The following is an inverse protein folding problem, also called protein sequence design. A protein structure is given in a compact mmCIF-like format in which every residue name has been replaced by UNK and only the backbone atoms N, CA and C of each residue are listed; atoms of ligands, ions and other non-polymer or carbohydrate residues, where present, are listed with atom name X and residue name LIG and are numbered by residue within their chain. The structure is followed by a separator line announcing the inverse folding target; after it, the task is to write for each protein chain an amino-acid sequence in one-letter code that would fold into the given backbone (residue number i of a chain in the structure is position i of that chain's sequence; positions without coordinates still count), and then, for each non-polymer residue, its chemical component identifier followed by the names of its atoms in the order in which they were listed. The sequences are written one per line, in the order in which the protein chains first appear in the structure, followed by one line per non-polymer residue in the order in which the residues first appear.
data_IF_749820290673
#
_entry.id   IF_749820290673
#
_cell.length_a   1.000
_cell.length_b   1.000
_cell.length_c   1.000
_cell.angle_alpha   90.00
_cell.angle_beta   90.00
_cell.angle_gamma   90.00
#
_symmetry.space_group_name_H-M   'P 1'
#
loop_
_entity.id
_entity.type
_entity.pdbx_description
1 polymer ?
#
# COMPACT_ATOMS: atom_id res chain seq x y z
N UNK A 1 -32.70 -0.66 5.70
CA UNK A 1 -32.30 -0.60 4.74
C UNK A 1 -30.81 -0.97 4.89
N UNK A 2 -30.13 -1.82 3.96
CA UNK A 2 -28.47 -1.82 4.05
C UNK A 2 -27.95 -0.01 3.22
N UNK A 3 -26.64 0.28 3.86
CA UNK A 3 -26.50 1.82 4.17
C UNK A 3 -25.29 2.03 2.84
N UNK A 4 -25.40 0.79 1.87
CA UNK A 4 -24.22 0.78 0.63
C UNK A 4 -25.04 0.66 -0.30
N UNK A 5 -25.80 1.45 -1.51
CA UNK A 5 -25.86 1.19 -2.64
C UNK A 5 -24.45 0.94 -3.69
N UNK A 6 -23.18 1.12 -3.73
CA UNK A 6 -22.39 1.81 -4.01
C UNK A 6 -21.57 0.37 -4.59
N UNK A 7 -21.18 0.77 -5.41
CA UNK A 7 -20.38 -0.82 -5.86
C UNK A 7 -18.96 -0.62 -5.29
N UNK A 8 -19.52 -1.64 -4.52
CA UNK A 8 -18.04 -2.56 -3.90
C UNK A 8 -16.78 -2.67 -5.09
N UNK A 9 -15.79 -1.87 -4.83
CA UNK A 9 -14.90 -2.40 -5.70
C UNK A 9 -14.43 -3.39 -5.05
N UNK A 10 -14.64 -4.13 -5.41
CA UNK A 10 -14.01 -5.71 -5.40
C UNK A 10 -12.56 -6.23 -5.85
N UNK A 11 -12.03 -5.27 -6.52
CA UNK A 11 -10.49 -5.05 -7.27
C UNK A 11 -9.75 -4.95 -6.08
N UNK A 12 -9.80 -3.86 -5.09
CA UNK A 12 -9.27 -3.54 -4.16
C UNK A 12 -9.84 -4.21 -2.46
N UNK A 13 -10.83 -4.62 -2.67
CA UNK A 13 -11.38 -5.13 -1.37
C UNK A 13 -12.16 -6.37 -1.18
N UNK A 14 -11.01 -7.00 -0.82
CA UNK A 14 -11.34 -8.69 -0.90
C UNK A 14 -10.29 -9.54 0.66
N UNK A 15 -10.69 -11.14 0.06
CA UNK A 15 -9.72 -11.91 1.44
C UNK A 15 -8.43 -12.24 0.85
N UNK A 16 -8.01 -12.00 -0.30
CA UNK A 16 -6.89 -11.93 -1.42
C UNK A 16 -6.22 -10.61 -1.30
N UNK A 17 -5.09 -10.34 -1.12
CA UNK A 17 -4.02 -9.31 -1.80
C UNK A 17 -4.59 -8.84 -3.26
N UNK A 18 -4.64 -7.47 -3.49
CA UNK A 18 -4.81 -7.45 -5.11
C UNK A 18 -3.31 -7.85 -5.18
N UNK A 19 -3.79 -7.26 -6.83
CA UNK A 19 -2.38 -7.45 -7.31
C UNK A 19 -1.10 -6.37 -7.18
N UNK A 20 -0.22 -6.47 -7.41
CA UNK A 20 0.77 -4.82 -7.04
C UNK A 20 1.07 -4.30 -8.06
N UNK A 21 0.21 -3.29 -8.25
CA UNK A 21 -0.60 -2.52 -8.87
C UNK A 21 -0.55 -0.77 -8.34
N UNK A 22 0.43 0.01 -9.52
CA UNK A 22 0.33 1.39 -9.22
C UNK A 22 -1.05 2.22 -8.68
N UNK A 23 -1.94 1.63 -9.51
CA UNK A 23 -3.22 1.96 -9.65
C UNK A 23 -4.28 1.43 -7.90
N UNK A 24 -3.87 0.28 -7.44
CA UNK A 24 -4.13 -0.13 -5.79
C UNK A 24 -3.40 0.83 -4.94
N UNK A 25 -2.24 0.99 -5.76
CA UNK A 25 -1.29 1.85 -4.32
C UNK A 25 -1.90 3.67 -4.42
N UNK A 26 -2.65 3.75 -5.51
CA UNK A 26 -2.94 5.15 -6.04
C UNK A 26 -4.50 5.21 -4.88
N UNK A 27 -5.38 4.24 -5.38
CA UNK A 27 -6.47 3.97 -4.32
C UNK A 27 -6.22 3.45 -3.16
N UNK A 28 -5.26 3.18 -2.06
CA UNK A 28 -4.71 2.73 -0.93
C UNK A 28 -4.54 4.26 -0.20
N UNK A 29 -3.82 5.32 -1.09
CA UNK A 29 -3.47 6.80 -0.58
C UNK A 29 -4.32 7.67 -0.94
N UNK A 30 -5.48 7.35 -1.86
CA UNK A 30 -6.34 9.02 -2.02
C UNK A 30 -7.64 8.15 -1.28
N UNK A 31 -8.04 7.34 -0.95
CA UNK A 31 -9.65 6.59 -0.53
C UNK A 31 -9.46 6.21 0.29
N UNK A 32 -8.22 5.58 1.10
CA UNK A 32 -8.24 4.77 2.42
C UNK A 32 -6.92 5.23 2.94
N UNK A 33 -6.59 6.63 2.86
CA UNK A 33 -5.56 7.47 3.88
C UNK A 33 -4.39 6.77 4.32
N UNK A 34 -4.16 5.76 3.42
CA UNK A 34 -2.78 5.28 3.21
C UNK A 34 -1.50 6.81 3.48
N UNK A 35 -1.21 6.79 4.28
CA UNK A 35 0.24 7.90 4.93
C UNK A 35 1.38 7.59 4.79
N UNK A 36 1.91 5.99 5.26
CA UNK A 36 3.06 5.35 5.68
C UNK A 36 3.18 4.12 5.02
N UNK A 37 4.26 3.69 4.72
CA UNK A 37 5.08 2.47 3.33
C UNK A 37 4.12 1.00 3.76
N UNK A 38 3.85 1.08 5.47
CA UNK A 38 3.64 -0.25 6.14
C UNK A 38 1.81 -0.41 6.30
N UNK A 39 0.90 1.11 6.37
CA UNK A 39 -0.44 0.99 5.29
C UNK A 39 -0.93 -0.16 4.23
N UNK A 40 0.04 0.11 3.06
CA UNK A 40 -0.11 -0.52 2.19
C UNK A 40 0.59 -1.85 2.44
N UNK A 41 1.63 -2.23 2.58
CA UNK A 41 2.71 -3.42 2.60
C UNK A 41 2.25 -4.42 4.06
N UNK A 42 1.69 -3.82 4.86
CA UNK A 42 1.42 -4.40 6.02
C UNK A 42 -0.32 -4.47 5.81
N UNK A 43 -0.96 -3.64 6.27
CA UNK A 43 -2.69 -3.54 6.75
C UNK A 43 -3.47 -3.01 5.28
N UNK A 44 -3.68 -2.61 4.47
CA UNK A 44 -3.94 -2.95 3.35
C UNK A 44 -4.42 -3.99 2.77
N UNK A 45 -2.75 -4.33 1.76
CA UNK A 45 -2.74 -5.34 1.18
C UNK A 45 -1.86 -6.95 1.35
N UNK A 46 -1.18 -6.49 2.40
CA UNK A 46 -0.68 -7.65 3.31
C UNK A 46 0.47 -8.45 2.55
N UNK A 47 0.73 -7.37 1.76
CA UNK A 47 1.75 -8.28 0.63
C UNK A 47 2.93 -8.69 1.09
N UNK A 48 3.25 -7.38 2.39
CA UNK A 48 4.51 -8.09 3.22
C UNK A 48 4.42 -9.49 3.48
N UNK A 49 3.61 -10.33 3.66
CA UNK A 49 3.25 -11.66 3.81
C UNK A 49 2.50 -12.86 3.01
N UNK A 50 2.43 -12.28 1.78
CA UNK A 50 2.20 -12.68 0.32
C UNK A 50 3.36 -13.40 -0.35
N UNK A 51 3.80 -11.86 -0.64
CA UNK A 51 4.98 -12.29 -1.92
C UNK A 51 6.30 -12.29 -0.77
N UNK A 52 6.98 -13.33 -1.42
CA UNK A 52 8.11 -13.46 -1.45
C UNK A 52 9.40 -12.51 -1.99
N UNK A 53 8.97 -12.23 -2.72
CA UNK A 53 9.52 -10.58 -2.83
C UNK A 53 9.03 -9.05 -2.31
N UNK A 54 8.74 -9.58 -1.06
CA UNK A 54 8.05 -8.28 -0.09
C UNK A 54 9.20 -7.47 -0.52
N UNK A 55 10.46 -7.25 -0.52
CA UNK A 55 11.48 -6.27 -0.16
C UNK A 55 11.30 -5.43 -1.40
N UNK A 56 11.87 -5.81 -2.33
CA UNK A 56 11.37 -5.30 -3.65
C UNK A 56 10.25 -4.87 -4.24
N UNK A 57 8.76 -4.90 -3.56
CA UNK A 57 7.50 -4.70 -3.86
C UNK A 57 7.51 -3.82 -2.89
N UNK A 58 8.12 -3.52 -1.66
CA UNK A 58 8.10 -2.20 -0.97
C UNK A 58 9.16 -0.85 -1.62
N UNK A 59 9.75 -1.21 -2.02
CA UNK A 59 10.15 -0.28 -2.93
C UNK A 59 9.90 0.54 -3.83
N UNK A 60 9.32 -0.88 -4.95
CA UNK A 60 8.31 0.26 -6.24
C UNK A 60 7.38 0.56 -5.18
N UNK A 61 6.53 0.24 -3.97
CA UNK A 61 5.69 0.77 -3.73
C UNK A 61 5.59 2.12 -2.89
N UNK A 62 7.24 2.27 -2.33
CA UNK A 62 7.32 3.62 -1.79
C UNK A 62 7.57 4.45 -2.83
N UNK A 63 8.07 4.18 -4.07
CA UNK A 63 8.04 5.70 -5.58
C UNK A 63 6.80 5.57 -5.54
N UNK A 64 5.75 4.81 -5.89
CA UNK A 64 4.35 5.22 -5.82
C UNK A 64 3.81 5.52 -5.03
N UNK A 65 4.00 5.57 -3.84
CA UNK A 65 3.57 6.25 -3.17
C UNK A 65 3.99 7.39 -2.67
N UNK A 66 5.39 7.91 -2.88
CA UNK A 66 5.74 9.17 -3.33
C UNK A 66 5.44 10.17 -4.22
N UNK A 67 5.16 9.57 -5.36
CA UNK A 67 4.50 10.18 -6.75
C UNK A 67 2.85 10.46 -6.31
N UNK A 68 2.38 9.58 -5.48
CA UNK A 68 0.70 9.90 -5.15
C UNK A 68 0.71 10.56 -4.17
N UNK A 69 1.23 11.04 -3.19
CA UNK A 69 1.07 11.95 -1.66
C UNK A 69 2.01 12.78 -2.01
N UNK A 70 3.19 12.51 -2.86
CA UNK A 70 3.86 14.05 -2.77
C UNK A 70 5.11 13.99 -1.69
N UNK A 71 5.43 12.76 -1.36
CA UNK A 71 6.22 12.82 -0.50
C UNK A 71 7.92 12.68 -1.10
N UNK A 72 8.87 13.63 -0.28
CA UNK A 72 10.47 14.33 -1.11
C UNK A 72 11.44 12.63 -0.67
N UNK A 73 12.45 12.85 -1.40
CA UNK A 73 13.22 11.57 -1.25
C UNK A 73 13.84 11.10 0.05
N UNK A 74 13.45 12.33 0.96
CA UNK A 74 14.55 11.99 2.26
C UNK A 74 13.02 11.08 3.12
N UNK A 75 11.77 11.38 2.68
CA UNK A 75 10.91 10.69 3.42
C UNK A 75 10.60 9.47 2.38
N UNK A 76 10.91 9.01 1.40
CA UNK A 76 10.66 8.24 0.87
C UNK A 76 11.34 7.31 1.24
N UNK A 77 12.87 7.30 1.76
CA UNK A 77 13.76 6.82 2.06
C UNK A 77 13.68 6.36 3.81
N UNK A 78 13.20 7.48 4.45
CA UNK A 78 12.64 7.18 5.98
C UNK A 78 11.45 6.04 5.93
N UNK A 79 11.06 6.22 4.91
CA UNK A 79 9.46 5.37 4.98
C UNK A 79 9.74 3.53 5.00
N UNK A 80 11.39 3.57 4.12
CA UNK A 80 11.63 2.56 3.58
C UNK A 80 12.83 1.42 4.80
N UNK A 81 13.46 2.52 5.31
CA UNK A 81 14.08 2.67 6.73
C UNK A 81 13.44 1.82 7.73
N UNK A 82 12.28 2.65 7.90
CA UNK A 82 10.93 2.40 8.85
C UNK A 82 10.12 0.85 8.62
N UNK A 83 10.14 0.70 7.37
CA UNK A 83 9.64 -0.95 7.18
C UNK A 83 10.84 -2.01 7.09
N UNK A 84 12.02 -1.64 7.05
CA UNK A 84 13.01 -3.12 7.46
C UNK A 84 13.41 -2.82 8.77
N UNK A 85 13.25 -1.95 9.08
CA UNK A 85 13.44 -2.43 10.65
C UNK A 85 12.49 -2.94 11.73
N UNK A 86 11.31 -2.97 10.92
CA UNK A 86 9.95 -3.90 11.58
C UNK A 86 9.79 -4.98 11.11
N UNK A 87 11.22 -6.04 10.95
CA UNK A 87 11.30 -7.17 10.57
C UNK A 87 10.63 -8.07 11.57
N UNK A 88 9.42 -8.70 11.84
CA UNK A 88 9.32 -9.71 12.33
C UNK A 88 10.04 -10.81 12.24
#
# INVERSE_FOLDING_TARGET
EPLLSGEFNEAFSGILPPDVTREAVAHFCRNEWAVHLDDVMKRRTSWHFYRSDAEKVAETVADWMAETISWDEARRDAELQRYREQVD
#
